data_IF_726674356842
#
_entry.id   IF_726674356842
#
_cell.length_a   1.000
_cell.length_b   1.000
_cell.length_c   1.000
_cell.angle_alpha   90.00
_cell.angle_beta   90.00
_cell.angle_gamma   90.00
#
_symmetry.space_group_name_H-M   'P 1'
#
loop_
_entity.id
_entity.type
_entity.pdbx_description
1 polymer ?
#
# COMPACT_ATOMS: atom_id res chain seq x y z
N UNK A 1 -23.45 -17.98 -0.40
CA UNK A 1 -22.23 -17.82 0.88
C UNK A 1 -21.13 -17.90 0.48
N UNK A 2 -21.20 -18.83 -0.62
CA UNK A 2 -19.57 -19.24 -1.31
C UNK A 2 -18.76 -18.49 -2.21
N UNK A 3 -19.34 -16.92 -1.94
CA UNK A 3 -18.30 -16.07 -3.26
C UNK A 3 -17.75 -15.21 -2.62
N UNK A 4 -18.10 -14.83 -1.02
CA UNK A 4 -16.44 -13.62 -0.31
C UNK A 4 -15.66 -14.05 0.27
N UNK A 5 -14.47 -13.36 -0.54
CA UNK A 5 -13.02 -13.39 0.52
C UNK A 5 -12.77 -12.14 0.75
N UNK A 6 -12.75 -12.21 2.51
CA UNK A 6 -11.72 -11.35 3.30
C UNK A 6 -10.25 -11.46 3.22
N UNK A 7 -9.86 -9.92 2.46
CA UNK A 7 -8.01 -9.80 2.59
C UNK A 7 -7.92 -8.97 3.46
N UNK A 8 -6.59 -10.16 4.51
CA UNK A 8 -6.74 -8.75 5.68
C UNK A 8 -4.53 -9.10 6.07
N UNK A 9 -4.37 -8.20 7.12
CA UNK A 9 -3.07 -8.50 7.19
C UNK A 9 -2.91 -8.32 8.86
N UNK A 10 -1.75 -8.89 9.07
CA UNK A 10 -1.52 -8.68 11.12
C UNK A 10 -1.14 -7.20 11.24
N UNK A 11 -0.59 -6.38 10.08
CA UNK A 11 0.26 -5.20 10.44
C UNK A 11 -0.36 -4.24 8.93
N UNK A 12 -0.31 -2.97 9.11
CA UNK A 12 -0.24 -2.19 7.92
C UNK A 12 0.17 -1.66 6.77
N UNK A 13 0.20 -1.67 5.78
CA UNK A 13 1.64 -1.79 4.66
C UNK A 13 1.36 -3.41 4.42
N UNK A 14 1.02 -4.18 4.33
CA UNK A 14 2.00 -5.93 4.05
C UNK A 14 1.01 -6.01 2.51
N UNK A 15 0.66 -5.36 1.80
CA UNK A 15 0.70 -4.98 0.40
C UNK A 15 -0.86 -6.68 -0.05
N UNK A 16 -1.45 -5.97 0.52
CA UNK A 16 -3.47 -6.36 0.50
C UNK A 16 -4.18 -5.76 -0.31
N UNK A 17 -3.33 -4.56 -1.16
CA UNK A 17 -4.13 -4.13 -2.09
C UNK A 17 -3.22 -4.88 -3.82
N UNK A 18 -1.87 -5.23 -2.95
CA UNK A 18 -1.17 -5.90 -4.66
C UNK A 18 -1.83 -7.48 -4.63
N UNK A 19 -2.05 -7.79 -3.90
CA UNK A 19 -2.67 -9.14 -3.96
C UNK A 19 -4.49 -9.30 -4.37
N UNK A 20 -5.00 -8.03 -3.87
CA UNK A 20 -6.00 -8.11 -4.07
C UNK A 20 -6.37 -7.70 -5.84
N UNK A 21 -5.85 -7.05 -6.21
CA UNK A 21 -5.24 -6.68 -7.72
C UNK A 21 -4.82 -7.91 -8.34
N UNK A 22 -4.27 -8.66 -7.86
CA UNK A 22 -3.60 -9.77 -9.00
C UNK A 22 -5.03 -10.96 -8.85
N UNK A 23 -5.36 -11.19 -7.50
CA UNK A 23 -6.95 -12.03 -7.58
C UNK A 23 -7.40 -11.63 -8.45
N UNK A 24 -7.82 -10.42 -8.47
CA UNK A 24 -9.05 -9.73 -9.40
C UNK A 24 -8.79 -9.91 -11.06
N UNK A 25 -7.82 -9.63 -11.01
CA UNK A 25 -7.42 -9.39 -12.50
C UNK A 25 -7.23 -11.18 -12.44
N UNK A 26 -6.68 -12.14 -12.36
CA UNK A 26 -6.97 -13.43 -12.35
C UNK A 26 -8.04 -14.07 -12.83
N UNK A 27 -9.25 -13.54 -12.16
CA UNK A 27 -10.52 -14.35 -11.88
C UNK A 27 -11.26 -13.27 -12.94
N UNK A 28 -10.90 -11.92 -13.70
CA UNK A 28 -11.42 -11.67 -14.67
C UNK A 28 -10.97 -11.96 -16.30
N UNK A 29 -9.89 -12.99 -16.20
CA UNK A 29 -9.16 -13.39 -16.70
C UNK A 29 -10.13 -14.63 -17.30
N UNK A 30 -10.27 -15.29 -16.34
CA UNK A 30 -10.97 -16.37 -16.39
C UNK A 30 -12.68 -16.11 -16.83
N UNK A 31 -12.63 -14.97 -17.01
CA UNK A 31 -13.95 -14.84 -17.32
C UNK A 31 -14.93 -14.40 -15.95
N UNK A 32 -14.62 -14.58 -15.15
CA UNK A 32 -15.89 -14.26 -13.65
C UNK A 32 -16.05 -12.87 -13.08
N UNK A 33 -17.12 -13.07 -12.73
CA UNK A 33 -17.30 -11.37 -12.82
C UNK A 33 -16.80 -10.73 -11.17
N UNK A 34 -16.17 -9.66 -10.93
CA UNK A 34 -15.85 -9.55 -9.11
C UNK A 34 -16.53 -8.56 -9.10
N UNK A 35 -16.18 -8.11 -7.60
CA UNK A 35 -17.05 -6.91 -6.89
C UNK A 35 -16.22 -6.73 -5.89
N UNK A 36 -15.30 -5.26 -5.92
CA UNK A 36 -14.44 -4.92 -4.85
C UNK A 36 -15.15 -4.15 -4.00
N UNK A 37 -14.59 -4.04 -2.76
CA UNK A 37 -14.92 -3.32 -1.42
C UNK A 37 -14.22 -3.32 -0.34
N UNK A 38 -13.96 -2.15 0.56
CA UNK A 38 -13.45 -2.10 1.85
C UNK A 38 -14.25 -1.60 2.79
N UNK A 39 -14.55 -2.50 3.62
CA UNK A 39 -15.75 -1.80 4.69
C UNK A 39 -16.21 -0.89 5.11
N UNK A 40 -14.34 -0.87 5.79
CA UNK A 40 -13.93 0.14 6.76
C UNK A 40 -12.83 0.95 5.42
N UNK A 41 -13.63 1.98 5.29
CA UNK A 41 -12.39 3.44 4.56
C UNK A 41 -11.15 3.71 5.31
N UNK A 42 -10.29 3.68 4.59
CA UNK A 42 -9.27 4.32 5.61
C UNK A 42 -8.19 5.40 4.47
N UNK A 43 -8.68 5.74 3.50
CA UNK A 43 -8.48 6.51 2.43
C UNK A 43 -9.53 7.17 2.13
N UNK A 44 -9.45 8.79 1.85
CA UNK A 44 -10.47 9.56 1.20
C UNK A 44 -9.24 10.70 0.56
N UNK A 45 -9.81 11.61 -0.82
CA UNK A 45 -9.46 12.01 -1.20
C UNK A 45 -10.74 13.05 -1.04
N UNK A 46 -11.21 13.35 0.54
CA UNK A 46 -12.13 14.35 0.64
C UNK A 46 -11.93 15.62 1.36
N UNK A 47 -11.49 16.62 0.47
CA UNK A 47 -11.62 17.85 1.63
C UNK A 47 -12.45 18.73 1.36
N UNK A 48 -13.72 18.36 2.60
CA UNK A 48 -14.61 19.56 3.67
C UNK A 48 -14.50 19.37 4.76
N UNK A 49 -13.63 20.73 5.35
CA UNK A 49 -14.00 20.36 6.78
C UNK A 49 -15.54 21.26 7.00
N UNK A 50 -16.15 20.04 7.69
CA UNK A 50 -17.54 20.68 8.23
C UNK A 50 -18.94 19.96 6.97
N UNK A 51 -18.78 19.21 5.78
CA UNK A 51 -19.25 18.85 4.98
C UNK A 51 -20.02 17.34 5.49
N UNK A 52 -21.03 16.74 5.50
CA UNK A 52 -21.38 15.20 5.14
C UNK A 52 -20.35 14.19 4.82
N UNK A 53 -19.92 13.21 5.36
CA UNK A 53 -19.16 12.15 4.58
C UNK A 53 -19.82 12.15 3.08
N UNK A 54 -19.28 11.76 1.73
CA UNK A 54 -19.99 11.27 0.31
C UNK A 54 -20.92 9.94 0.61
N UNK A 55 -21.96 9.92 -0.10
CA UNK A 55 -22.92 8.82 -0.11
C UNK A 55 -23.17 8.67 -1.44
N UNK A 56 -22.52 7.97 -2.10
CA UNK A 56 -21.63 6.69 -1.38
C UNK A 56 -20.03 6.66 -1.22
N UNK A 57 -20.05 5.84 -0.21
CA UNK A 57 -18.87 6.46 0.63
C UNK A 57 -17.46 5.02 0.12
N UNK A 58 -16.56 6.10 -1.11
CA UNK A 58 -16.09 5.11 -1.90
C UNK A 58 -14.66 5.45 -1.26
N UNK A 59 -13.90 4.42 -0.86
CA UNK A 59 -12.36 4.63 -0.61
C UNK A 59 -11.22 4.61 -1.95
N UNK A 60 -10.35 5.45 -1.50
CA UNK A 60 -9.53 5.83 -2.79
C UNK A 60 -8.89 4.08 -2.96
N UNK A 61 -8.61 3.47 -2.60
CA UNK A 61 -7.91 2.11 -3.32
C UNK A 61 -9.00 1.53 -3.54
N UNK A 62 -10.21 1.34 -3.26
CA UNK A 62 -11.52 0.67 -4.25
C UNK A 62 -11.14 1.31 -5.69
N UNK A 63 -11.78 2.84 -5.44
CA UNK A 63 -11.65 3.82 -6.73
C UNK A 63 -10.65 3.39 -7.69
N UNK A 64 -9.46 3.13 -6.74
CA UNK A 64 -7.92 2.92 -7.68
C UNK A 64 -8.12 1.62 -8.46
N UNK A 65 -8.33 0.47 -7.72
CA UNK A 65 -8.20 -0.75 -8.25
C UNK A 65 -9.35 -1.27 -9.06
N UNK A 66 -10.87 -0.22 -9.22
CA UNK A 66 -11.98 -0.46 -9.65
C UNK A 66 -11.41 0.21 -11.32
N UNK A 67 -10.63 1.48 -11.17
CA UNK A 67 -10.13 2.02 -12.59
C UNK A 67 -9.51 1.08 -13.53
N UNK A 68 -8.49 0.69 -12.44
CA UNK A 68 -7.27 -0.45 -12.79
C UNK A 68 -7.82 -1.59 -13.81
N UNK A 69 -8.86 -1.73 -13.30
CA UNK A 69 -9.22 -3.12 -13.51
C UNK A 69 -10.41 -3.19 -14.79
N UNK A 70 -10.76 -2.12 -15.08
CA UNK A 70 -12.08 -1.55 -15.98
C UNK A 70 -13.42 -2.22 -15.21
N UNK A 71 -13.34 -2.03 -13.97
CA UNK A 71 -15.15 -2.51 -13.46
C UNK A 71 -16.14 -1.56 -13.30
N UNK A 72 -17.42 -1.86 -14.03
CA UNK A 72 -18.23 -0.83 -13.35
C UNK A 72 -18.39 0.02 -12.27
N UNK A 73 -18.92 1.05 -11.83
CA UNK A 73 -19.15 1.27 -10.08
C UNK A 73 -20.35 0.20 -9.70
N UNK A 74 -20.95 0.06 -10.33
CA UNK A 74 -21.87 -0.72 -9.91
C UNK A 74 -21.38 -2.18 -8.63
N UNK A 75 -19.59 -2.32 -9.44
CA UNK A 75 -19.04 -3.35 -8.86
C UNK A 75 -18.44 -3.28 -7.64
N UNK A 76 -18.01 -1.58 -7.34
CA UNK A 76 -17.68 -1.13 -6.19
C UNK A 76 -18.51 -1.02 -5.55
N UNK A 77 -18.09 -1.64 -3.65
CA UNK A 77 -18.94 -1.88 -2.93
C UNK A 77 -18.45 -0.50 -2.15
N UNK A 78 -19.54 -0.22 -1.10
CA UNK A 78 -19.60 1.21 -1.03
C UNK A 78 -18.86 0.51 0.88
N UNK A 79 -18.23 1.70 1.20
CA UNK A 79 -17.56 1.60 2.78
C UNK A 79 -18.75 2.36 3.70
N UNK A 80 -19.20 1.24 4.40
CA UNK A 80 -19.78 0.99 5.92
C UNK A 80 -19.09 2.56 6.82
N UNK A 81 -18.13 2.99 6.82
CA UNK A 81 -17.36 3.88 7.77
C UNK A 81 -16.31 4.63 7.13
N UNK A 82 -16.13 5.33 7.84
CA UNK A 82 -14.28 6.28 7.32
C UNK A 82 -14.12 5.28 8.54
N UNK A 83 -12.56 5.27 8.69
CA UNK A 83 -11.63 5.31 9.85
C UNK A 83 -10.71 6.73 9.54
N UNK A 84 -11.34 7.78 10.24
CA UNK A 84 -10.30 9.02 10.57
C UNK A 84 -9.73 9.76 11.81
N UNK A 85 -9.37 10.27 12.16
CA UNK A 85 -9.45 10.59 13.73
C UNK A 85 -10.69 11.43 14.20
N UNK A 86 -10.84 12.32 13.56
CA UNK A 86 -12.67 13.04 13.57
C UNK A 86 -13.96 11.66 13.71
N UNK A 87 -13.87 10.79 12.77
CA UNK A 87 -15.04 9.84 13.27
C UNK A 87 -14.63 8.75 14.13
N UNK A 88 -13.47 8.81 14.71
CA UNK A 88 -12.81 7.82 15.54
C UNK A 88 -13.01 8.60 17.18
N UNK A 89 -12.74 9.84 17.21
CA UNK A 89 -13.40 10.59 18.76
C UNK A 89 -14.76 10.72 18.34
N UNK A 90 -15.66 10.89 17.77
CA UNK A 90 -17.47 10.67 17.47
C UNK A 90 -17.42 9.40 18.17
N UNK A 91 -16.96 8.15 17.36
CA UNK A 91 -17.36 7.16 17.75
C UNK A 91 -17.26 6.90 19.23
N UNK A 92 -15.86 6.92 19.40
CA UNK A 92 -15.05 6.78 21.26
C UNK A 92 -16.26 7.67 21.98
N UNK A 93 -16.70 8.97 21.64
CA UNK A 93 -17.58 9.90 22.43
C UNK A 93 -19.19 9.02 22.70
N UNK A 94 -19.58 8.55 21.80
CA UNK A 94 -20.77 7.92 21.38
C UNK A 94 -20.78 6.43 22.47
N UNK A 95 -19.57 5.88 22.72
CA UNK A 95 -19.93 4.76 23.28
C UNK A 95 -20.34 3.35 22.43
N UNK A 96 -20.50 3.45 21.13
CA UNK A 96 -21.01 3.13 20.38
C UNK A 96 -20.16 1.94 19.70
N UNK A 97 -19.66 0.71 19.75
CA UNK A 97 -18.78 -0.25 19.09
C UNK A 97 -19.42 -1.45 17.75
N UNK A 98 -20.89 -0.98 17.96
CA UNK A 98 -21.73 -1.63 16.73
C UNK A 98 -21.19 -1.22 15.39
N UNK A 99 -21.77 -2.09 14.53
CA UNK A 99 -21.57 -1.31 12.54
C UNK A 99 -22.73 -0.59 12.11
N UNK A 100 -23.69 -0.97 12.63
CA UNK A 100 -24.95 -0.44 12.99
C UNK A 100 -25.85 -0.96 11.62
N UNK A 101 -26.35 -0.36 11.26
CA UNK A 101 -27.73 -1.66 9.77
C UNK A 101 -26.88 -1.36 8.67
N UNK A 102 -25.62 -0.55 8.32
CA UNK A 102 -24.48 -0.97 7.08
C UNK A 102 -24.63 -2.14 6.72
N UNK A 103 -24.27 -2.82 8.00
CA UNK A 103 -23.33 -4.27 7.57
C UNK A 103 -24.69 -5.32 7.28
N UNK A 104 -25.54 -5.14 7.96
CA UNK A 104 -26.59 -5.86 7.55
C UNK A 104 -27.19 -5.17 6.18
N UNK A 105 -27.36 -4.30 5.73
CA UNK A 105 -27.39 -4.18 4.09
C UNK A 105 -26.47 -4.52 3.03
N UNK A 106 -24.84 -4.72 3.67
CA UNK A 106 -24.12 -5.25 3.13
C UNK A 106 -24.40 -6.99 2.90
N UNK A 107 -24.79 -7.13 3.97
CA UNK A 107 -25.15 -8.80 3.62
C UNK A 107 -26.07 -8.70 3.17
N UNK A 108 -27.35 -8.24 3.04
CA UNK A 108 -28.37 -8.69 2.26
C UNK A 108 -27.67 -8.43 0.88
N UNK A 109 -27.27 -7.41 0.74
CA UNK A 109 -26.84 -6.53 -0.86
C UNK A 109 -25.73 -7.96 -1.55
N UNK A 110 -25.03 -8.79 -0.89
CA UNK A 110 -24.01 -10.24 -0.86
C UNK A 110 -24.82 -11.04 -0.70
N UNK A 111 -26.23 -11.16 -0.42
CA UNK A 111 -27.09 -12.72 -0.67
C UNK A 111 -27.30 -12.54 -2.20
N UNK A 112 -28.17 -11.15 -2.33
CA UNK A 112 -28.68 -10.98 -3.19
C UNK A 112 -27.99 -10.94 -4.89
N UNK A 113 -26.70 -11.08 -4.35
CA UNK A 113 -25.97 -11.76 -5.51
C UNK A 113 -25.01 -12.50 -5.50
N UNK A 114 -25.26 -14.06 -5.98
CA UNK A 114 -24.38 -15.10 -5.90
C UNK A 114 -23.41 -15.34 -7.23
N UNK A 115 -23.37 -14.48 -8.11
CA UNK A 115 -22.92 -14.94 -9.50
C UNK A 115 -21.67 -14.39 -9.28
N UNK A 116 -21.35 -13.37 -8.81
CA UNK A 116 -20.17 -12.75 -8.78
C UNK A 116 -18.76 -12.94 -7.13
N UNK A 117 -17.94 -13.32 -7.76
CA UNK A 117 -17.00 -13.56 -6.55
C UNK A 117 -16.36 -12.02 -6.02
N UNK A 118 -17.31 -11.53 -4.72
CA UNK A 118 -16.98 -10.61 -3.97
C UNK A 118 -15.42 -10.96 -3.33
N UNK A 119 -14.44 -9.66 -3.35
CA UNK A 119 -13.18 -9.47 -2.27
C UNK A 119 -13.61 -7.91 -1.29
N UNK A 120 -13.30 -8.08 -0.35
CA UNK A 120 -13.08 -7.21 0.83
C UNK A 120 -11.92 -7.04 1.37
N UNK A 121 -11.10 -6.23 1.25
CA UNK A 121 -10.04 -5.48 1.83
C UNK A 121 -10.52 -4.79 2.95
N UNK A 122 -9.65 -5.75 4.21
CA UNK A 122 -10.38 -5.26 5.71
C UNK A 122 -9.25 -4.38 5.69
N UNK A 123 -8.84 -3.80 7.05
CA UNK A 123 -8.06 -2.96 7.48
C UNK A 123 -6.40 -3.21 7.61
N UNK A 124 -5.87 -2.32 7.98
CA UNK A 124 -4.44 -2.64 8.39
C UNK A 124 -3.86 -3.57 9.27
N UNK A 125 -4.74 -4.19 10.45
CA UNK A 125 -4.63 -5.17 11.25
C UNK A 125 -5.75 -6.15 11.47
N UNK A 126 -5.77 -7.13 12.17
CA UNK A 126 -6.57 -7.75 12.56
C UNK A 126 -7.97 -6.87 13.55
N UNK A 127 -7.17 -6.33 14.63
CA UNK A 127 -7.91 -5.21 15.40
C UNK A 127 -8.44 -3.93 15.15
N UNK A 128 -7.77 -3.44 13.71
CA UNK A 128 -8.35 -2.63 13.55
C UNK A 128 -9.97 -1.92 12.69
N UNK A 129 -10.62 -1.12 13.50
CA UNK A 129 -12.08 -1.44 13.18
C UNK A 129 -13.27 -1.71 14.34
N UNK A 130 -12.42 -2.22 15.57
CA UNK A 130 -13.19 -2.55 16.74
C UNK A 130 -13.69 -1.89 17.29
N UNK A 131 -13.50 -0.50 16.61
CA UNK A 131 -14.94 1.09 17.46
C UNK A 131 -15.84 1.09 16.56
N UNK A 132 -15.73 0.66 15.33
CA UNK A 132 -16.49 0.51 14.02
C UNK A 132 -17.41 -1.10 14.68
N UNK A 133 -17.19 -1.73 15.19
CA UNK A 133 -17.57 -3.08 15.19
C UNK A 133 -17.43 -3.81 13.71
N UNK A 134 -15.89 -3.28 12.64
CA UNK A 134 -15.69 -3.96 11.82
C UNK A 134 -14.34 -4.81 11.63
N UNK A 135 -13.66 -5.19 12.79
CA UNK A 135 -12.82 -5.64 12.84
C UNK A 135 -12.48 -6.93 11.74
N UNK A 136 -11.41 -7.16 11.76
CA UNK A 136 -11.12 -8.70 10.55
C UNK A 136 -12.17 -9.61 10.72
N UNK A 137 -11.78 -10.14 12.85
CA UNK A 137 -12.47 -11.01 12.90
C UNK A 137 -14.08 -11.09 13.02
N UNK A 138 -14.78 -9.77 13.56
CA UNK A 138 -16.01 -8.95 13.42
C UNK A 138 -16.63 -9.24 11.69
N UNK A 139 -16.03 -9.29 11.05
CA UNK A 139 -16.21 -9.20 9.64
C UNK A 139 -16.31 -10.43 9.01
N UNK A 140 -15.08 -11.51 9.77
CA UNK A 140 -15.10 -12.51 9.42
C UNK A 140 -16.02 -13.73 9.73
N UNK A 141 -16.62 -13.15 10.85
CA UNK A 141 -17.54 -14.03 12.27
C UNK A 141 -19.16 -12.97 10.76
N UNK A 142 -19.13 -11.99 11.02
CA UNK A 142 -20.82 -11.30 10.39
C UNK A 142 -20.62 -12.00 8.95
N UNK A 143 -19.92 -12.39 8.03
CA UNK A 143 -20.08 -12.53 6.94
C UNK A 143 -20.21 -13.89 6.31
N UNK A 144 -19.41 -14.43 7.73
CA UNK A 144 -18.96 -16.11 7.21
C UNK A 144 -18.23 -16.40 6.45
N UNK A 145 -17.06 -15.66 6.11
CA UNK A 145 -16.35 -15.50 5.08
C UNK A 145 -14.64 -16.11 5.28
N UNK A 146 -14.20 -17.01 4.44
CA UNK A 146 -12.78 -17.40 4.42
C UNK A 146 -11.90 -16.15 4.47
N UNK A 147 -11.12 -16.12 5.11
CA UNK A 147 -9.75 -15.25 5.16
C UNK A 147 -8.58 -15.71 4.42
N UNK A 148 -7.47 -14.86 3.65
CA UNK A 148 -6.52 -14.75 3.43
C UNK A 148 -5.75 -13.30 4.09
N UNK A 149 -4.87 -13.67 4.32
CA UNK A 149 -4.09 -13.09 5.54
C UNK A 149 -2.40 -12.64 4.28
N UNK A 150 -2.47 -11.36 3.93
CA UNK A 150 -1.04 -11.16 3.81
C UNK A 150 -0.37 -10.74 4.94
N UNK A 151 0.77 -11.57 4.69
CA UNK A 151 1.94 -11.57 5.86
C UNK A 151 3.25 -10.82 5.37
N UNK A 152 3.55 -9.24 5.95
CA UNK A 152 5.06 -8.47 5.62
C UNK A 152 6.32 -9.81 6.71
N UNK A 153 6.70 -10.69 5.86
CA UNK A 153 7.89 -11.39 6.07
C UNK A 153 9.11 -10.25 6.12
N UNK A 154 9.41 -10.88 7.63
CA UNK A 154 10.66 -9.82 7.88
C UNK A 154 11.48 -11.04 8.26
N UNK A 155 11.63 -11.45 9.55
CA UNK A 155 11.85 -13.08 9.87
C UNK A 155 11.30 -14.05 10.70
N UNK A 156 11.29 -15.11 10.89
CA UNK A 156 11.08 -16.17 11.56
C UNK A 156 10.18 -15.56 12.97
N UNK A 157 10.72 -14.57 13.49
CA UNK A 157 9.93 -13.94 15.21
C UNK A 157 8.60 -13.33 14.20
N UNK A 158 8.76 -13.21 12.74
CA UNK A 158 7.52 -12.50 12.44
C UNK A 158 6.13 -12.90 12.62
N UNK A 159 6.43 -14.61 12.59
CA UNK A 159 5.36 -15.56 12.80
C UNK A 159 4.45 -15.72 13.55
N UNK A 160 4.64 -14.73 14.90
CA UNK A 160 3.81 -15.03 16.13
C UNK A 160 2.60 -14.02 15.80
N UNK A 161 2.75 -13.18 15.07
CA UNK A 161 1.52 -12.65 14.63
C UNK A 161 0.83 -13.58 13.83
N UNK A 162 0.73 -14.36 12.69
CA UNK A 162 0.46 -15.14 11.91
C UNK A 162 -0.62 -15.81 13.14
N UNK A 163 0.24 -16.88 14.30
CA UNK A 163 -0.16 -17.88 15.16
C UNK A 163 -1.17 -17.16 15.86
N UNK A 164 -0.89 -15.72 16.20
CA UNK A 164 -2.16 -15.13 17.01
C UNK A 164 -3.57 -14.89 16.07
N UNK A 165 -3.27 -14.74 14.95
CA UNK A 165 -4.25 -14.78 13.67
C UNK A 165 -5.41 -15.91 14.04
N UNK A 166 -4.41 -17.08 14.10
CA UNK A 166 -4.90 -18.35 13.40
C UNK A 166 -5.43 -18.23 14.70
N UNK A 167 -5.42 -18.20 15.73
CA UNK A 167 -6.41 -18.65 17.21
C UNK A 167 -7.46 -17.60 16.96
N UNK A 168 -7.23 -16.37 16.52
CA UNK A 168 -8.56 -15.51 16.67
C UNK A 168 -9.70 -15.57 15.19
N UNK A 169 -9.07 -16.44 14.19
CA UNK A 169 -9.89 -16.46 13.03
C UNK A 169 -10.33 -17.92 13.35
N UNK A 170 -10.03 -18.87 13.53
CA UNK A 170 -10.04 -20.48 13.65
C UNK A 170 -10.18 -21.04 12.05
N UNK A 171 -11.23 -21.90 12.36
CA UNK A 171 -11.52 -22.13 10.42
C UNK A 171 -11.68 -21.49 9.54
N UNK A 172 -12.02 -19.81 9.98
CA UNK A 172 -12.08 -19.39 8.98
C UNK A 172 -10.84 -18.72 7.92
N UNK A 173 -9.60 -19.00 8.66
CA UNK A 173 -8.35 -18.56 8.03
C UNK A 173 -8.27 -19.70 7.36
N UNK A 174 -8.25 -19.44 5.88
CA UNK A 174 -8.12 -19.98 4.97
C UNK A 174 -6.47 -20.64 4.13
N UNK A 175 -5.59 -19.28 4.84
CA UNK A 175 -4.40 -19.13 4.77
C UNK A 175 -3.79 -18.10 4.68
N UNK A 176 -2.69 -17.84 3.89
CA UNK A 176 -1.38 -16.54 4.11
C UNK A 176 -0.70 -16.57 2.37
N UNK A 177 -0.54 -15.57 2.38
CA UNK A 177 0.35 -14.74 1.49
C UNK A 177 1.95 -14.30 2.02
N UNK A 178 3.26 -14.73 1.75
CA UNK A 178 4.20 -13.95 2.66
C UNK A 178 4.50 -13.19 1.97
N UNK A 179 5.15 -12.10 2.24
CA UNK A 179 4.99 -10.99 1.00
C UNK A 179 6.36 -9.93 1.70
N UNK A 180 6.84 -9.21 0.81
CA UNK A 180 8.30 -7.81 0.52
C UNK A 180 9.38 -9.06 1.38
N UNK A 181 9.28 -10.35 0.41
CA UNK A 181 10.92 -11.19 0.82
C UNK A 181 11.82 -10.94 0.44
N UNK A 182 13.19 -11.01 0.98
CA UNK A 182 14.60 -10.66 0.18
C UNK A 182 14.49 -11.19 -1.06
N UNK A 183 14.60 -11.10 -2.50
CA UNK A 183 14.42 -12.06 -3.75
C UNK A 183 15.16 -13.23 -3.19
N UNK A 184 16.05 -13.27 -3.00
CA UNK A 184 17.42 -14.38 -2.80
C UNK A 184 16.77 -15.04 -1.64
N UNK A 185 16.33 -14.24 -1.11
CA UNK A 185 15.42 -15.45 0.41
C UNK A 185 14.17 -16.27 0.07
N UNK A 186 13.82 -15.92 -1.52
CA UNK A 186 12.16 -16.36 -1.71
C UNK A 186 12.10 -17.89 -1.99
N UNK A 187 13.52 -18.18 -2.37
CA UNK A 187 13.90 -20.23 -2.57
C UNK A 187 14.28 -20.89 -1.42
N UNK A 188 15.03 -20.53 -0.11
CA UNK A 188 15.49 -21.09 1.29
C UNK A 188 14.03 -20.94 1.52
N UNK A 189 13.08 -19.52 1.76
CA UNK A 189 11.94 -19.63 2.27
C UNK A 189 10.92 -20.81 2.26
N UNK A 190 10.96 -21.07 0.71
CA UNK A 190 10.17 -21.75 -0.01
C UNK A 190 10.35 -23.66 0.36
N UNK A 191 11.62 -23.89 0.65
CA UNK A 191 12.49 -25.01 0.75
C UNK A 191 11.98 -25.61 2.77
N UNK A 192 11.99 -24.49 3.72
CA UNK A 192 12.30 -24.57 4.70
C UNK A 192 11.08 -24.15 5.35
N UNK A 193 10.87 -22.75 5.40
CA UNK A 193 9.68 -21.69 6.22
C UNK A 193 8.34 -22.00 5.68
N UNK A 194 8.03 -22.40 4.59
CA UNK A 194 6.58 -22.67 4.28
C UNK A 194 6.28 -23.98 4.81
N UNK A 195 6.65 -25.30 4.53
CA UNK A 195 6.75 -26.15 4.82
C UNK A 195 6.33 -26.57 6.72
N UNK A 196 7.54 -25.92 7.43
CA UNK A 196 7.22 -25.57 8.86
C UNK A 196 6.13 -24.80 9.59
N UNK A 197 5.49 -24.24 8.59
CA UNK A 197 4.16 -23.04 8.75
C UNK A 197 2.47 -24.03 8.23
N UNK A 198 3.16 -24.74 7.22
CA UNK A 198 2.13 -25.71 6.89
C UNK A 198 2.01 -26.73 7.96
N UNK A 199 3.48 -27.26 8.86
CA UNK A 199 3.38 -28.13 9.70
C UNK A 199 2.32 -27.59 10.98
N UNK A 200 2.41 -25.90 11.13
CA UNK A 200 1.75 -25.75 12.41
C UNK A 200 0.25 -25.05 11.74
N UNK A 201 -0.51 -25.95 10.37
CA UNK A 201 -1.33 -25.75 10.50
C UNK A 201 -2.14 -24.09 9.72
N UNK A 202 -0.58 -23.82 9.30
CA UNK A 202 -0.90 -22.25 7.96
C UNK A 202 -0.69 -22.77 6.68
N UNK A 203 -1.76 -22.92 6.44
CA UNK A 203 -1.59 -22.57 4.39
C UNK A 203 -1.25 -21.47 3.95
N UNK A 204 -0.04 -21.80 3.19
CA UNK A 204 0.79 -20.83 2.62
C UNK A 204 0.39 -21.11 0.59
N UNK A 205 0.01 -19.61 0.08
CA UNK A 205 -0.37 -19.63 -0.72
C UNK A 205 0.09 -18.98 -1.56
N UNK A 206 1.43 -18.26 -1.29
CA UNK A 206 2.35 -17.50 -2.09
C UNK A 206 3.77 -16.82 -1.20
N UNK A 207 4.87 -16.72 -1.79
CA UNK A 207 5.58 -16.12 -1.47
C UNK A 207 6.46 -15.32 -2.65
N UNK A 208 5.73 -13.73 -1.95
CA UNK A 208 6.06 -12.61 -2.90
C UNK A 208 7.31 -11.68 -2.55
N UNK A 209 8.28 -11.67 -3.88
CA UNK A 209 9.64 -10.66 -3.18
C UNK A 209 8.84 -9.44 -3.38
N UNK A 210 9.87 -8.56 -2.59
CA UNK A 210 9.44 -7.29 -2.49
C UNK A 210 10.23 -6.67 -3.74
N UNK A 211 9.70 -5.49 -4.41
CA UNK A 211 10.05 -4.74 -5.40
C UNK A 211 10.40 -3.36 -5.07
N UNK A 212 11.48 -2.85 -5.96
CA UNK A 212 11.71 -1.67 -5.73
C UNK A 212 10.60 -0.41 -6.35
N UNK A 213 9.80 -1.25 -6.96
CA UNK A 213 9.00 0.04 -7.69
C UNK A 213 7.11 -0.21 -6.88
N UNK A 214 7.15 -1.30 -6.24
CA UNK A 214 6.13 -1.43 -5.61
C UNK A 214 6.21 -0.76 -4.04
N UNK A 215 7.71 -0.38 -3.84
CA UNK A 215 7.89 0.39 -2.62
C UNK A 215 8.09 1.99 -3.29
N UNK A 216 7.96 2.47 -4.33
CA UNK A 216 8.38 3.47 -4.94
C UNK A 216 7.88 4.62 -4.45
N UNK A 217 8.16 5.99 -3.99
CA UNK A 217 7.19 7.28 -4.19
C UNK A 217 6.95 7.90 -5.24
N UNK A 218 6.16 8.57 -5.62
CA UNK A 218 6.11 9.71 -6.27
C UNK A 218 6.49 10.72 -6.03
N UNK A 219 7.55 11.81 -6.73
CA UNK A 219 7.56 12.96 -6.39
C UNK A 219 6.61 14.01 -5.83
N UNK A 220 5.23 13.54 -6.64
CA UNK A 220 4.31 14.28 -6.13
C UNK A 220 3.86 14.26 -4.80
N UNK A 221 3.56 13.06 -4.42
CA UNK A 221 3.50 12.71 -3.13
C UNK A 221 4.86 12.74 -2.20
N UNK A 222 5.87 12.83 -2.40
CA UNK A 222 7.25 13.85 -1.78
C UNK A 222 6.75 15.19 -1.34
N UNK A 223 6.46 16.21 -2.49
CA UNK A 223 6.19 17.42 -2.60
C UNK A 223 4.52 17.64 -1.48
N UNK A 224 3.44 16.82 -1.58
CA UNK A 224 2.59 17.00 -0.71
C UNK A 224 3.14 16.66 1.03
N UNK A 225 3.94 15.54 1.08
CA UNK A 225 4.42 15.25 2.56
C UNK A 225 5.15 16.23 3.09
N UNK A 226 6.01 16.59 2.49
CA UNK A 226 7.15 17.74 2.64
C UNK A 226 6.74 19.42 2.58
N UNK A 227 5.19 19.85 2.12
CA UNK A 227 5.24 20.89 1.65
C UNK A 227 6.49 21.64 0.70
N UNK A 228 6.32 21.24 0.01
CA UNK A 228 8.11 21.32 -0.77
C UNK A 228 7.49 22.45 -1.85
N UNK A 229 8.32 23.35 -2.42
CA UNK A 229 8.04 24.62 -3.12
C UNK A 229 9.31 23.73 -4.85
N UNK A 230 7.80 23.73 -5.56
CA UNK A 230 8.92 23.09 -6.89
C UNK A 230 8.95 24.05 -7.91
N UNK A 231 10.35 24.10 -7.77
CA UNK A 231 11.07 25.39 -8.30
C UNK A 231 11.67 25.17 -9.64
N UNK A 232 11.30 23.59 -10.08
CA UNK A 232 11.36 23.35 -11.77
C UNK A 232 10.90 21.62 -12.20
N UNK A 233 10.45 21.44 -13.64
CA UNK A 233 9.80 20.26 -13.70
C UNK A 233 8.78 20.19 -13.24
N UNK A 234 7.43 20.90 -12.74
CA UNK A 234 6.39 20.90 -12.43
C UNK A 234 5.70 19.76 -13.08
N UNK A 235 5.55 19.55 -14.33
CA UNK A 235 5.14 18.56 -14.96
C UNK A 235 5.69 17.28 -14.63
N UNK A 236 6.97 16.69 -14.32
CA UNK A 236 7.33 15.95 -13.61
C UNK A 236 7.21 15.47 -12.85
N UNK A 237 5.90 15.43 -11.68
CA UNK A 237 5.44 15.12 -10.22
C UNK A 237 5.61 13.21 -10.34
N UNK A 238 4.96 12.95 -11.56
CA UNK A 238 4.68 11.27 -11.82
C UNK A 238 6.05 10.50 -11.41
N UNK A 239 7.00 11.39 -11.58
CA UNK A 239 8.30 10.06 -11.65
C UNK A 239 8.33 9.20 -10.20
N UNK A 240 9.09 8.22 -10.34
CA UNK A 240 8.93 6.96 -9.42
C UNK A 240 10.59 7.02 -8.52
N UNK A 241 9.96 7.36 -7.68
CA UNK A 241 11.71 7.12 -6.11
C UNK A 241 11.58 5.93 -5.78
N UNK A 242 12.51 5.25 -6.30
CA UNK A 242 12.91 4.19 -4.99
C UNK A 242 13.69 4.22 -3.92
N UNK A 243 14.58 5.24 -4.01
CA UNK A 243 15.52 4.89 -3.21
C UNK A 243 16.00 6.57 -2.50
N UNK A 244 16.29 6.68 -1.24
CA UNK A 244 16.65 8.05 -0.63
C UNK A 244 18.22 8.22 -0.64
N UNK A 245 18.69 9.15 -0.90
CA UNK A 245 20.35 9.11 -0.71
C UNK A 245 20.47 10.93 -0.33
N UNK A 246 21.52 10.98 0.60
CA UNK A 246 21.77 12.02 1.67
C UNK A 246 22.67 12.87 1.27
N UNK A 247 22.80 13.96 0.46
CA UNK A 247 24.11 15.06 0.08
C UNK A 247 24.61 15.48 1.45
N UNK A 248 24.94 14.46 2.92
CA UNK A 248 25.31 15.38 3.79
C UNK A 248 27.01 14.66 3.87
N UNK A 249 27.48 13.96 3.15
CA UNK A 249 28.78 13.46 3.30
C UNK A 249 29.39 14.50 2.40
N UNK A 250 30.65 14.09 2.02
CA UNK A 250 31.45 14.46 0.91
C UNK A 250 31.19 14.45 -0.55
N UNK A 251 31.71 14.93 -1.59
CA UNK A 251 30.98 14.76 -2.71
C UNK A 251 31.73 13.06 -3.73
N UNK A 252 32.96 12.71 -3.28
CA UNK A 252 33.64 11.32 -3.54
C UNK A 252 32.98 10.15 -2.57
N UNK A 253 32.40 10.37 -1.51
CA UNK A 253 31.54 9.68 -1.09
C UNK A 253 30.13 9.47 -1.21
N UNK A 254 29.59 10.51 -1.42
CA UNK A 254 28.77 10.63 -2.34
C UNK A 254 28.34 10.25 -3.70
N UNK A 255 29.38 10.30 -4.66
CA UNK A 255 29.30 9.48 -5.68
C UNK A 255 29.47 7.83 -5.97
N UNK A 256 30.35 7.31 -4.72
CA UNK A 256 30.04 6.08 -4.69
C UNK A 256 28.44 5.06 -4.19
N UNK A 257 27.86 6.38 -3.55
CA UNK A 257 26.11 5.86 -3.33
C UNK A 257 25.41 6.18 -4.38
N UNK A 258 25.63 7.00 -5.38
CA UNK A 258 25.09 7.36 -6.32
C UNK A 258 25.16 6.12 -7.60
N UNK A 259 26.39 5.59 -8.04
CA UNK A 259 26.79 4.58 -8.92
C UNK A 259 25.78 3.44 -8.43
N UNK A 260 25.58 2.91 -7.03
CA UNK A 260 25.21 2.28 -6.87
C UNK A 260 23.28 2.05 -6.31
N UNK A 261 22.77 3.13 -6.76
CA UNK A 261 21.83 2.93 -6.41
C UNK A 261 20.78 3.91 -7.92
N UNK A 262 19.62 3.38 -8.20
CA UNK A 262 19.00 3.81 -9.61
C UNK A 262 17.45 4.78 -8.59
N UNK A 263 17.14 5.74 -9.35
CA UNK A 263 15.65 6.12 -9.27
C UNK A 263 15.65 6.89 -8.12
N UNK A 264 17.13 7.65 -7.40
CA UNK A 264 16.85 8.63 -6.24
C UNK A 264 16.49 9.57 -6.04
N UNK A 265 16.20 9.76 -4.83
CA UNK A 265 16.07 11.16 -4.24
C UNK A 265 17.37 11.36 -3.64
N UNK A 266 17.55 12.92 -4.01
CA UNK A 266 18.69 13.19 -3.69
C UNK A 266 18.23 14.06 -2.50
N UNK A 267 18.80 14.26 -0.98
CA UNK A 267 18.13 15.26 -0.24
C UNK A 267 20.04 15.69 -0.02
N UNK A 268 19.76 17.24 -0.26
CA UNK A 268 20.92 17.96 0.09
C UNK A 268 20.93 19.17 0.56
N UNK A 269 22.02 20.29 1.39
CA UNK A 269 22.03 22.01 1.74
C UNK A 269 22.09 22.28 0.16
N UNK A 270 21.21 24.02 0.56
CA UNK A 270 21.23 24.58 -0.72
C UNK A 270 22.89 25.22 -0.91
N UNK A 271 23.32 25.03 0.02
CA UNK A 271 24.87 25.69 0.02
C UNK A 271 26.00 24.77 -0.81
N UNK A 272 25.52 23.57 -1.05
CA UNK A 272 25.91 22.42 -1.80
C UNK A 272 25.79 22.24 -2.97
N UNK A 273 26.69 23.06 -3.83
CA UNK A 273 26.42 22.88 -5.17
C UNK A 273 27.31 22.09 -5.95
N UNK A 274 27.79 21.74 -5.46
CA UNK A 274 29.54 20.13 -5.85
C UNK A 274 28.44 19.17 -5.76
N UNK A 275 27.50 19.13 -4.53
CA UNK A 275 26.59 17.45 -4.93
C UNK A 275 25.43 18.10 -5.69
N UNK A 276 25.13 19.12 -5.36
CA UNK A 276 23.80 19.38 -6.46
C UNK A 276 23.93 18.85 -8.13
N UNK A 277 25.01 19.79 -8.54
CA UNK A 277 25.28 19.35 -9.62
C UNK A 277 25.81 17.33 -10.28
N UNK A 278 26.36 17.07 -9.06
CA UNK A 278 26.77 15.99 -9.13
C UNK A 278 25.68 14.59 -9.10
N UNK A 279 24.47 15.13 -8.33
CA UNK A 279 23.18 14.51 -8.08
C UNK A 279 22.48 14.39 -9.09
N UNK A 280 22.50 15.39 -10.19
CA UNK A 280 21.93 15.46 -11.53
C UNK A 280 22.48 14.60 -12.56
N UNK A 281 24.01 14.64 -12.31
CA UNK A 281 24.50 13.37 -13.44
C UNK A 281 23.81 11.85 -12.96
N UNK A 282 23.67 11.77 -11.98
CA UNK A 282 23.13 10.10 -11.45
C UNK A 282 21.70 9.44 -11.65
N UNK A 283 21.45 8.44 -11.20
CA UNK A 283 20.28 8.57 -11.43
C UNK A 283 19.43 8.82 -10.39
N UNK A 284 19.13 9.87 -10.81
CA UNK A 284 18.18 10.92 -9.89
C UNK A 284 17.07 11.57 -10.22
N UNK A 285 15.80 11.15 -9.83
CA UNK A 285 14.44 11.56 -10.24
C UNK A 285 13.54 12.85 -9.55
N UNK A 286 14.51 12.81 -8.36
CA UNK A 286 14.39 14.37 -7.62
C UNK A 286 15.48 14.70 -6.81
N UNK A 287 15.99 16.08 -7.21
CA UNK A 287 16.58 16.71 -6.17
C UNK A 287 15.83 17.61 -4.99
N UNK A 288 15.82 17.27 -3.60
CA UNK A 288 15.28 18.36 -2.61
C UNK A 288 16.75 19.02 -1.69
N UNK A 289 16.40 20.37 -1.82
CA UNK A 289 17.00 21.67 -1.78
C UNK A 289 16.80 21.84 0.36
N UNK A 290 17.51 21.60 0.81
CA UNK A 290 17.20 21.64 2.29
C UNK A 290 17.99 23.19 2.92
N UNK A 291 17.35 23.79 3.48
CA UNK A 291 18.14 25.31 4.31
C UNK A 291 18.14 26.50 3.82
N UNK A 292 18.30 27.50 4.11
CA UNK A 292 17.83 28.77 3.99
C UNK A 292 18.00 29.35 2.50
N UNK A 293 19.33 28.79 1.75
CA UNK A 293 19.52 29.26 0.55
C UNK A 293 18.77 29.04 -0.45
N UNK A 294 18.31 30.12 -1.66
CA UNK A 294 18.37 29.26 -2.93
C UNK A 294 19.04 28.96 -3.38
N UNK A 295 18.76 27.89 -4.68
CA UNK A 295 19.59 27.22 -6.07
C UNK A 295 19.77 28.24 -6.79
N UNK A 296 20.88 28.35 -7.18
CA UNK A 296 21.62 29.19 -8.28
C UNK A 296 20.88 28.92 -9.81
N UNK A 297 20.84 29.90 -10.58
CA UNK A 297 20.43 29.85 -11.48
C UNK A 297 20.94 28.85 -12.37
N UNK A 298 22.17 28.33 -12.32
CA UNK A 298 22.60 27.28 -13.09
C UNK A 298 22.08 25.85 -12.90
N UNK A 299 22.05 25.73 -11.88
CA UNK A 299 21.56 24.60 -11.39
C UNK A 299 20.35 24.23 -11.51
N UNK A 300 19.45 25.43 -11.68
CA UNK A 300 17.59 25.88 -12.40
C UNK A 300 17.45 25.09 -13.56
N UNK A 301 18.43 25.86 -14.17
CA UNK A 301 18.61 25.21 -15.36
C UNK A 301 19.00 23.98 -16.09
N UNK A 302 20.60 23.20 -15.57
CA UNK A 302 20.68 22.10 -15.42
C UNK A 302 19.30 20.86 -15.06
N UNK A 303 18.71 21.39 -13.91
CA UNK A 303 17.83 20.55 -13.67
C UNK A 303 16.53 20.21 -15.00
N UNK A 304 16.65 21.69 -15.37
CA UNK A 304 15.46 21.57 -16.46
C UNK A 304 15.66 21.04 -17.84
N UNK A 305 16.78 20.81 -18.34
CA UNK A 305 17.63 20.76 -19.31
C UNK A 305 17.42 18.86 -19.01
N UNK A 306 17.77 18.35 -17.54
CA UNK A 306 17.57 16.91 -17.41
C UNK A 306 16.43 16.43 -16.97
N UNK A 307 15.78 17.26 -17.20
CA UNK A 307 13.86 17.14 -16.40
C UNK A 307 13.60 16.19 -15.17
N UNK A 308 14.62 16.71 -14.56
CA UNK A 308 14.96 16.28 -12.75
C UNK A 308 14.02 17.97 -12.19
N UNK A 309 12.85 17.28 -11.22
CA UNK A 309 12.54 18.04 -10.35
C UNK A 309 13.07 17.98 -9.63
N UNK A 310 13.01 19.91 -9.14
CA UNK A 310 13.57 20.54 -7.74
C UNK A 310 13.06 20.94 -6.87
N UNK A 311 13.10 20.20 -5.89
CA UNK A 311 12.04 20.95 -4.95
C UNK A 311 12.77 21.43 -3.58
N UNK A 312 12.48 22.48 -3.09
CA UNK A 312 12.46 23.18 -1.91
C UNK A 312 12.07 23.36 -0.71
N UNK A 313 12.51 22.59 -0.06
CA UNK A 313 12.00 22.31 1.69
C UNK A 313 12.57 23.83 2.59
N UNK A 314 11.20 24.11 4.29
CA UNK A 314 11.38 24.69 5.08
C UNK A 314 12.37 23.89 6.05
N UNK A 315 12.05 22.69 5.71
CA UNK A 315 12.58 21.81 7.00
C UNK A 315 14.54 21.27 6.94
N UNK A 316 15.21 21.32 7.71
CA UNK A 316 16.01 20.65 7.87
C UNK A 316 16.49 19.44 7.14
N UNK A 317 17.70 18.97 7.05
CA UNK A 317 17.97 17.65 6.37
C UNK A 317 17.63 16.82 7.19
N UNK A 318 17.77 16.56 7.96
CA UNK A 318 17.17 15.50 9.07
C UNK A 318 16.02 14.97 9.16
N UNK A 319 14.88 16.07 9.85
CA UNK A 319 13.85 16.24 9.42
C UNK A 319 12.96 16.31 7.98
N UNK A 320 13.52 16.29 6.69
CA UNK A 320 13.17 16.25 5.63
C UNK A 320 13.39 14.20 5.54
N UNK A 321 14.96 14.10 5.75
CA UNK A 321 14.84 12.31 5.55
C UNK A 321 13.73 11.98 6.41
N UNK A 322 13.87 12.09 7.75
CA UNK A 322 12.78 11.06 8.32
C UNK A 322 11.13 11.21 7.49
N UNK A 323 10.06 12.12 7.46
CA UNK A 323 9.44 12.61 6.54
C UNK A 323 9.32 11.49 5.02
N UNK A 324 10.30 11.86 4.26
CA UNK A 324 10.63 10.45 3.39
C UNK A 324 11.03 9.05 3.98
N UNK A 325 11.82 8.85 4.45
CA UNK A 325 11.53 7.40 5.39
C UNK A 325 10.22 6.98 5.35
N UNK A 326 9.21 7.52 6.40
CA UNK A 326 7.82 7.34 6.52
C UNK A 326 7.42 7.32 5.35
N UNK A 327 6.97 8.28 4.04
CA UNK A 327 6.57 7.85 2.91
C UNK A 327 6.65 6.60 2.10
N UNK A 328 8.31 6.12 2.21
CA UNK A 328 8.69 4.89 1.78
C UNK A 328 8.10 3.54 2.70
N UNK A 329 7.78 3.95 4.23
CA UNK A 329 7.32 3.15 4.63
C UNK A 329 5.66 2.69 4.93
N UNK A 330 4.64 3.82 3.62
CA UNK A 330 3.56 4.36 3.79
C UNK A 330 2.88 4.24 2.33
N UNK A 331 3.51 3.42 1.41
CA UNK A 331 3.37 3.20 -0.22
C UNK A 331 2.17 2.46 -0.58
N UNK A 332 0.97 3.62 -0.58
CA UNK A 332 -0.26 2.76 -1.60
C UNK A 332 -0.12 2.32 -3.23
N UNK A 333 -0.81 1.77 -3.35
CA UNK A 333 -0.62 1.67 -5.17
C UNK A 333 -1.60 2.31 -5.42
N UNK A 334 -1.08 3.54 -6.02
CA UNK A 334 -2.46 4.40 -7.20
C UNK A 334 -1.37 5.00 -8.52
N UNK A 335 -0.59 4.05 -8.77
CA UNK A 335 0.14 4.05 -10.35
C UNK A 335 -0.34 2.94 -10.52
N UNK A 336 -0.63 3.03 -12.16
CA UNK A 336 -0.74 1.59 -12.94
C UNK A 336 0.24 1.04 -13.10
N UNK A 337 1.18 1.76 -13.67
CA UNK A 337 2.66 0.94 -13.48
C UNK A 337 3.28 -0.22 -12.51
N UNK A 338 2.97 0.02 -11.19
CA UNK A 338 2.64 -0.73 -10.18
C UNK A 338 1.55 -1.47 -9.85
N UNK A 339 0.36 -1.65 -10.54
CA UNK A 339 -0.57 -2.27 -10.43
C UNK A 339 -0.28 -3.28 -11.58
N UNK A 340 0.22 -3.43 -12.73
CA UNK A 340 0.35 -4.04 -13.55
C UNK A 340 1.51 -4.86 -13.42
N UNK A 341 2.60 -4.58 -12.41
CA UNK A 341 3.76 -5.23 -12.19
C UNK A 341 3.15 -5.75 -10.80
N UNK A 342 2.54 -5.87 -9.85
CA UNK A 342 1.81 -6.39 -8.64
C UNK A 342 0.96 -7.93 -9.24
N UNK A 343 0.02 -7.39 -10.51
CA UNK A 343 -0.12 -8.87 -11.27
C UNK A 343 0.69 -9.31 -11.97
N UNK A 344 1.95 -9.43 -12.41
CA UNK A 344 2.83 -10.27 -12.52
C UNK A 344 3.31 -10.79 -11.13
N UNK A 345 3.45 -10.18 -10.17
CA UNK A 345 4.32 -10.64 -8.97
C UNK A 345 3.59 -11.68 -8.21
N UNK A 346 2.13 -11.14 -8.62
CA UNK A 346 0.78 -12.35 -7.62
C UNK A 346 0.83 -13.37 -8.88
N UNK A 347 0.78 -13.43 -9.89
CA UNK A 347 0.61 -14.58 -11.02
C UNK A 347 1.56 -15.58 -10.86
N UNK A 348 2.98 -15.02 -11.06
CA UNK A 348 4.38 -15.82 -10.73
C UNK A 348 4.42 -16.61 -9.13
N UNK A 349 4.18 -16.02 -8.10
CA UNK A 349 4.30 -16.54 -6.67
C UNK A 349 2.97 -16.64 -5.75
N UNK A 350 2.24 -16.65 -6.77
CA UNK A 350 0.66 -17.47 -5.94
C UNK A 350 0.30 -18.51 -6.30
N UNK A 351 -0.10 -19.78 -5.30
CA UNK A 351 -0.88 -20.82 -6.25
C UNK A 351 -2.42 -20.44 -5.94
N UNK A 352 -3.09 -19.64 -6.86
CA UNK A 352 -4.04 -19.26 -7.24
C UNK A 352 -5.03 -20.48 -7.15
N UNK A 353 -5.37 -21.45 -8.24
CA UNK A 353 -5.99 -22.31 -7.99
C UNK A 353 -6.13 -22.82 -6.54
N UNK A 354 -4.99 -23.31 -5.91
CA UNK A 354 -5.41 -23.54 -4.74
C UNK A 354 -5.91 -22.59 -4.09
N UNK A 355 -5.77 -21.26 -4.08
CA UNK A 355 -6.32 -20.24 -3.33
C UNK A 355 -7.59 -20.16 -3.48
N UNK A 356 -8.05 -20.44 -4.54
CA UNK A 356 -9.33 -20.51 -5.08
C UNK A 356 -10.13 -21.24 -4.67
N UNK A 357 -9.74 -22.71 -4.78
CA UNK A 357 -10.26 -23.80 -4.38
C UNK A 357 -10.46 -24.23 -2.76
N UNK A 358 -9.43 -23.04 -1.66
CA UNK A 358 -9.62 -23.15 -0.67
C UNK A 358 -10.95 -22.31 -0.04
N UNK A 359 -11.11 -21.51 -0.89
CA UNK A 359 -12.11 -19.80 -0.37
C UNK A 359 -13.36 -20.37 -1.08
N UNK A 360 -13.76 -21.52 -2.16
CA UNK A 360 -14.88 -21.62 -2.92
C UNK A 360 -15.84 -22.51 -1.70
#
# INVERSE_FOLDING_TARGET
>A
MGNTLLIGSCEPFSGKSALVLGLARHLLSEGRTVRFGKPLATSLEWTAKGSPLPDPLIDDDVRFVGTTLGLDETRLIPSLHLLSPETADTRLRQGNLEAGTGLEMLLKDLQNDQDSFTMLEAAGSLHEGLMYGLSLVQLAEGLSAPVVLVHLWQDSRSVDALLAAQHQLGDRLAGVVLNAVTPDEVEELNQHVVPALQALGLKVFGVMPRSPLLRSVTVGELVRRLDARVICCKERLELLVETLSIGAMNVNSAMEFFRRRRNMAVVTGADRTDIQLAALEASTQCLILTGAGEPLPQLVNRADELEVPLLKVEHDTLATVEVIEQAFGHVRLHETVKATYAFRLVEEHCQLSELFRAVS
#
